data_IF_222620322707
#
_entry.id   IF_222620322707
#
_cell.length_a   1.000
_cell.length_b   1.000
_cell.length_c   1.000
_cell.angle_alpha   90.00
_cell.angle_beta   90.00
_cell.angle_gamma   90.00
#
_symmetry.space_group_name_H-M   'P 1'
#
loop_
_entity.id
_entity.type
_entity.pdbx_description
1 polymer ?
#
# COMPACT_ATOMS: atom_id res chain seq x y z
N UNK A 1 21.56 53.36 11.51
CA UNK A 1 21.83 52.34 11.57
C UNK A 1 20.92 51.55 11.60
N UNK A 2 20.56 50.82 10.62
CA UNK A 2 19.12 49.91 11.32
C UNK A 2 19.66 48.57 11.02
N UNK A 3 19.04 47.95 12.09
CA UNK A 3 19.68 46.53 12.51
C UNK A 3 18.49 45.96 11.38
N UNK A 4 18.96 45.02 10.45
CA UNK A 4 18.60 44.12 9.76
C UNK A 4 18.05 42.48 10.05
N UNK A 5 16.71 42.46 10.47
CA UNK A 5 16.76 41.03 11.25
C UNK A 5 16.78 40.17 10.27
N UNK A 6 18.21 39.29 10.03
CA UNK A 6 18.23 37.84 9.29
C UNK A 6 17.18 36.94 10.05
N UNK A 7 16.16 36.70 9.11
CA UNK A 7 14.83 35.64 9.20
C UNK A 7 15.53 34.31 8.98
N UNK A 8 15.59 33.31 9.98
CA UNK A 8 16.40 32.17 10.03
C UNK A 8 15.28 31.08 8.85
N UNK A 9 15.89 30.95 7.63
CA UNK A 9 14.04 30.00 7.22
C UNK A 9 14.90 28.62 7.22
N UNK A 10 13.63 27.87 8.18
CA UNK A 10 13.45 26.69 8.60
C UNK A 10 13.52 26.32 7.64
N UNK A 11 13.85 25.23 6.70
CA UNK A 11 13.68 24.16 5.48
C UNK A 11 13.43 22.87 6.58
N UNK A 12 11.72 22.58 6.63
CA UNK A 12 12.09 21.40 7.10
C UNK A 12 12.31 20.52 6.12
N UNK A 13 13.28 19.53 6.86
CA UNK A 13 13.46 18.06 6.38
C UNK A 13 11.91 17.17 6.17
N UNK A 14 11.12 17.33 4.42
CA UNK A 14 10.27 16.23 4.98
C UNK A 14 11.09 14.79 4.87
N UNK A 15 10.70 14.48 5.72
CA UNK A 15 11.20 13.10 6.20
C UNK A 15 10.67 11.89 4.87
N UNK A 16 10.65 12.29 3.65
CA UNK A 16 9.74 11.41 2.66
C UNK A 16 10.09 9.59 3.12
N UNK A 17 9.34 9.40 3.47
CA UNK A 17 9.12 7.68 4.04
C UNK A 17 10.13 7.36 3.51
N UNK A 18 11.10 6.67 3.39
CA UNK A 18 11.96 5.90 2.80
C UNK A 18 11.60 4.96 2.25
N UNK A 19 11.08 3.57 1.11
CA UNK A 19 11.14 2.58 1.30
C UNK A 19 11.96 1.54 1.16
N UNK A 20 11.70 0.45 2.42
CA UNK A 20 12.42 -0.48 3.43
C UNK A 20 12.96 -1.11 1.83
N UNK A 21 14.42 -1.87 2.40
CA UNK A 21 15.21 -2.68 1.82
C UNK A 21 15.25 -3.62 2.40
N UNK A 22 14.27 -5.00 1.68
CA UNK A 22 14.23 -6.20 2.63
C UNK A 22 15.18 -7.33 1.71
N UNK A 23 15.99 -7.75 2.77
CA UNK A 23 16.80 -8.74 2.11
C UNK A 23 15.97 -10.48 2.29
N UNK A 24 16.37 -11.14 1.40
CA UNK A 24 16.24 -12.82 1.39
C UNK A 24 17.49 -13.39 0.97
N UNK A 25 17.54 -14.31 1.92
CA UNK A 25 18.82 -15.08 1.25
C UNK A 25 18.98 -16.54 0.65
N UNK A 26 18.82 -16.49 -0.49
CA UNK A 26 18.83 -18.17 -0.82
C UNK A 26 19.38 -18.86 -0.38
N UNK A 27 19.00 -20.28 0.53
CA UNK A 27 20.44 -21.30 1.61
C UNK A 27 19.58 -22.35 0.99
N UNK A 28 21.19 -23.16 0.52
CA UNK A 28 20.46 -24.57 0.37
C UNK A 28 19.03 -25.04 -0.53
N UNK A 29 18.16 -25.52 0.09
CA UNK A 29 16.89 -25.48 -0.28
C UNK A 29 15.53 -24.65 0.24
N UNK A 30 16.02 -23.54 1.01
CA UNK A 30 15.49 -22.46 1.32
C UNK A 30 15.87 -21.03 0.99
N UNK A 31 14.58 -20.48 1.34
CA UNK A 31 14.59 -18.87 1.32
C UNK A 31 14.43 -18.92 2.71
N UNK A 32 15.93 -17.54 3.20
CA UNK A 32 15.63 -16.78 4.40
C UNK A 32 15.54 -15.50 4.84
N UNK A 33 15.04 -14.77 5.50
CA UNK A 33 13.70 -15.37 6.34
C UNK A 33 12.75 -16.07 5.08
N UNK A 34 12.08 -17.23 5.50
CA UNK A 34 11.20 -17.88 4.47
C UNK A 34 10.08 -17.24 4.34
N UNK A 35 9.43 -15.96 5.29
CA UNK A 35 8.99 -15.28 4.93
C UNK A 35 8.83 -13.76 5.51
N UNK A 36 8.58 -12.75 4.77
CA UNK A 36 8.59 -11.03 5.22
C UNK A 36 7.67 -10.36 4.85
N UNK A 37 7.52 -9.18 5.53
CA UNK A 37 6.37 -8.29 6.21
C UNK A 37 6.85 -7.06 4.98
N UNK A 38 6.18 -6.41 4.72
CA UNK A 38 6.72 -5.47 3.18
C UNK A 38 5.16 -4.78 3.02
N UNK A 39 5.49 -3.19 3.06
CA UNK A 39 4.60 -2.44 2.16
C UNK A 39 4.72 -1.84 0.85
N UNK A 40 3.59 -1.62 0.43
CA UNK A 40 3.89 -1.06 -1.20
C UNK A 40 4.90 0.26 -1.36
N UNK A 41 6.21 0.02 -2.77
CA UNK A 41 7.44 0.85 -2.70
C UNK A 41 8.43 0.23 -1.94
N UNK A 42 8.18 -0.49 -0.76
CA UNK A 42 9.67 -1.42 -0.52
C UNK A 42 10.44 -2.30 -1.60
N UNK A 43 11.62 -2.44 -1.63
CA UNK A 43 12.36 -3.11 -2.25
C UNK A 43 13.12 -4.63 -1.73
N UNK A 44 12.55 -5.72 -2.33
CA UNK A 44 13.55 -7.05 -1.87
C UNK A 44 14.29 -7.02 -2.67
N UNK A 45 15.24 -7.51 -1.99
CA UNK A 45 16.70 -8.08 -2.69
C UNK A 45 16.57 -9.51 -2.09
N UNK A 46 16.72 -10.53 -3.32
CA UNK A 46 17.04 -12.13 -3.02
C UNK A 46 19.05 -12.20 -3.43
N UNK A 47 19.15 -12.83 -2.58
CA UNK A 47 20.76 -13.03 -2.66
C UNK A 47 20.97 -14.42 -2.77
N UNK A 48 21.76 -15.09 -3.55
CA UNK A 48 22.25 -16.24 -3.91
C UNK A 48 23.68 -16.69 -3.27
N UNK A 49 23.87 -17.97 -2.68
CA UNK A 49 24.27 -18.35 -1.71
C UNK A 49 25.29 -19.60 -2.58
N UNK A 50 24.60 -20.03 -3.20
CA UNK A 50 25.13 -21.68 -4.15
C UNK A 50 24.23 -21.75 -5.11
N UNK A 51 24.66 -23.15 -5.70
CA UNK A 51 23.76 -23.92 -6.16
C UNK A 51 23.35 -23.32 -7.51
N UNK A 52 21.84 -22.96 -8.43
CA UNK A 52 20.82 -22.46 -9.24
C UNK A 52 19.65 -22.62 -8.43
N UNK A 53 19.11 -21.80 -8.55
CA UNK A 53 18.11 -21.34 -8.30
C UNK A 53 17.15 -20.24 -9.32
N UNK A 54 15.81 -19.82 -8.33
CA UNK A 54 15.16 -18.39 -9.09
C UNK A 54 13.66 -18.58 -7.95
N UNK A 55 13.68 -17.30 -7.52
CA UNK A 55 12.12 -16.80 -6.89
C UNK A 55 11.06 -16.69 -7.90
N UNK A 56 9.88 -17.43 -8.23
CA UNK A 56 9.01 -17.40 -9.23
C UNK A 56 7.70 -16.91 -8.87
N UNK A 57 7.08 -16.06 -8.70
CA UNK A 57 5.46 -15.33 -8.45
C UNK A 57 4.64 -16.68 -8.48
N UNK A 58 3.91 -17.76 -7.17
CA UNK A 58 3.36 -18.86 -7.88
C UNK A 58 3.33 -19.71 -6.56
N UNK A 59 1.85 -20.56 -6.31
CA UNK A 59 2.12 -21.68 -5.55
C UNK A 59 2.06 -22.91 -5.75
N UNK A 60 2.14 -24.17 -4.72
CA UNK A 60 2.31 -25.25 -5.19
C UNK A 60 3.08 -25.68 -6.35
N UNK A 61 4.53 -24.96 -6.33
CA UNK A 61 5.00 -25.25 -7.67
C UNK A 61 4.90 -24.97 -8.84
N UNK A 62 3.72 -24.44 -8.82
CA UNK A 62 3.30 -23.51 -10.45
C UNK A 62 3.47 -22.12 -10.36
N UNK A 63 3.82 -21.89 -11.31
CA UNK A 63 3.83 -20.14 -11.39
C UNK A 63 2.48 -19.44 -11.71
N UNK A 64 1.88 -18.49 -10.70
CA UNK A 64 1.48 -18.13 -10.53
C UNK A 64 0.48 -17.50 -12.60
N UNK A 65 -0.48 -17.61 -12.94
CA UNK A 65 -1.45 -17.38 -14.20
C UNK A 65 -1.60 -16.17 -14.25
N UNK A 66 -1.79 -15.48 -15.56
CA UNK A 66 -2.41 -14.13 -16.03
C UNK A 66 -3.64 -14.47 -16.22
N UNK A 67 -4.21 -15.48 -16.58
CA UNK A 67 -5.18 -16.00 -16.81
C UNK A 67 -5.91 -16.08 -18.02
N UNK A 68 -4.99 -15.37 -19.18
CA UNK A 68 -4.84 -15.31 -20.03
C UNK A 68 -5.08 -14.00 -20.45
N UNK A 69 -4.40 -12.77 -19.53
CA UNK A 69 -3.51 -11.72 -20.05
C UNK A 69 -4.81 -10.48 -19.35
N UNK A 70 -5.34 -11.24 -18.49
CA UNK A 70 -6.68 -10.73 -17.87
C UNK A 70 -6.02 -9.80 -16.53
N UNK A 71 -5.39 -10.15 -15.95
CA UNK A 71 -3.97 -9.42 -14.76
C UNK A 71 -3.03 -8.82 -15.42
N UNK A 72 -3.42 -7.81 -15.73
CA UNK A 72 -1.93 -7.01 -16.12
C UNK A 72 -0.77 -6.81 -15.28
N UNK A 73 0.20 -6.89 -15.55
CA UNK A 73 1.38 -7.40 -14.87
C UNK A 73 1.28 -8.48 -13.81
N UNK A 74 0.34 -9.56 -14.05
CA UNK A 74 0.83 -10.91 -13.44
C UNK A 74 1.18 -11.91 -14.23
N UNK A 75 2.37 -13.04 -14.08
CA UNK A 75 2.74 -13.14 -12.58
C UNK A 75 3.47 -12.21 -11.88
N UNK A 76 4.02 -11.58 -11.07
CA UNK A 76 4.72 -10.42 -10.55
C UNK A 76 5.98 -10.28 -10.27
N UNK A 77 6.74 -11.75 -10.93
CA UNK A 77 8.29 -11.81 -10.73
C UNK A 77 8.59 -12.99 -11.36
N UNK A 78 9.83 -13.13 -11.88
CA UNK A 78 10.16 -15.00 -12.93
C UNK A 78 11.94 -14.35 -12.34
N UNK A 79 12.76 -14.36 -11.22
CA UNK A 79 13.38 -14.18 -11.04
C UNK A 79 14.69 -14.55 -10.90
N UNK A 80 15.77 -15.13 -11.68
CA UNK A 80 17.17 -16.03 -11.35
C UNK A 80 18.28 -15.83 -10.64
N UNK A 81 18.27 -16.75 -9.87
CA UNK A 81 19.30 -16.93 -9.06
C UNK A 81 20.82 -17.27 -9.37
N UNK A 82 21.66 -16.87 -10.26
CA UNK A 82 22.78 -18.22 -10.34
C UNK A 82 24.13 -17.45 -9.95
N UNK A 83 25.26 -18.26 -10.51
CA UNK A 83 26.67 -17.96 -10.33
C UNK A 83 26.71 -15.81 -10.87
N UNK A 84 26.21 -16.22 -12.35
CA UNK A 84 26.92 -14.87 -12.75
C UNK A 84 25.86 -13.62 -12.51
N UNK A 85 24.94 -14.01 -12.01
CA UNK A 85 23.23 -13.20 -11.26
C UNK A 85 23.14 -13.30 -9.97
N UNK A 86 23.75 -13.00 -9.29
CA UNK A 86 23.64 -13.95 -7.93
C UNK A 86 22.88 -12.85 -6.57
N UNK A 87 22.35 -11.64 -7.46
CA UNK A 87 21.26 -11.13 -6.76
C UNK A 87 20.57 -10.55 -7.77
N UNK A 88 19.20 -10.85 -7.09
CA UNK A 88 17.55 -9.94 -7.83
C UNK A 88 17.18 -9.33 -6.84
N UNK A 89 16.47 -8.05 -7.40
CA UNK A 89 15.41 -7.27 -6.83
C UNK A 89 14.25 -6.91 -7.58
N UNK A 90 12.72 -6.74 -6.20
CA UNK A 90 11.43 -6.53 -7.06
C UNK A 90 11.33 -5.48 -6.25
N UNK A 91 10.34 -4.60 -6.45
CA UNK A 91 10.22 -3.87 -6.04
C UNK A 91 8.25 -3.85 -5.70
N UNK A 92 7.87 -3.88 -4.76
CA UNK A 92 6.32 -4.01 -4.47
C UNK A 92 5.71 -2.72 -4.93
N UNK A 93 4.94 -2.90 -6.33
CA UNK A 93 4.00 -2.07 -6.52
C UNK A 93 2.88 -1.65 -5.67
N UNK A 94 2.13 -0.13 -5.79
CA UNK A 94 1.42 0.77 -5.11
C UNK A 94 -0.03 -0.18 -4.95
N UNK A 95 -0.57 -0.88 -6.36
CA UNK A 95 -1.42 -2.14 -5.92
C UNK A 95 -1.09 -3.70 -6.20
N UNK A 96 -0.99 -4.41 -5.12
CA UNK A 96 -0.52 -5.69 -4.81
C UNK A 96 -1.65 -6.73 -4.41
N UNK A 97 -1.16 -7.93 -3.99
CA UNK A 97 -1.97 -8.73 -3.26
C UNK A 97 -1.52 -8.79 -2.01
N UNK A 98 -2.15 -8.85 -0.84
CA UNK A 98 -2.14 -8.83 0.15
C UNK A 98 -0.82 -9.90 0.72
N UNK A 99 -1.09 -11.00 0.06
CA UNK A 99 0.02 -13.08 0.31
C UNK A 99 0.13 -13.07 -1.22
N UNK A 100 1.82 -13.11 -1.51
CA UNK A 100 2.30 -13.86 -2.49
C UNK A 100 3.10 -14.52 -2.34
N UNK A 101 2.61 -15.51 -2.38
CA UNK A 101 3.99 -17.01 -2.00
C UNK A 101 4.33 -16.98 -3.92
N UNK A 102 5.91 -17.56 -3.46
CA UNK A 102 6.78 -18.10 -4.46
C UNK A 102 7.35 -18.60 -4.41
N UNK A 103 8.29 -19.66 -5.56
CA UNK A 103 9.05 -21.33 -4.96
C UNK A 103 10.08 -21.00 -5.75
N UNK A 104 10.91 -21.69 -5.85
CA UNK A 104 11.88 -22.07 -6.92
C UNK A 104 12.09 -22.75 -7.70
N UNK A 105 11.19 -23.05 -8.74
CA UNK A 105 11.22 -23.49 -10.08
C UNK A 105 12.33 -25.09 -10.51
N UNK A 106 13.65 -24.59 -10.30
CA UNK A 106 14.54 -25.40 -10.63
C UNK A 106 14.12 -27.13 -10.37
N UNK A 107 14.11 -27.67 -11.27
CA UNK A 107 14.38 -29.55 -10.83
C UNK A 107 13.02 -29.56 -9.82
N UNK A 108 13.56 -30.25 -8.73
CA UNK A 108 12.47 -30.87 -7.48
C UNK A 108 12.30 -29.48 -6.39
N UNK A 109 13.49 -28.23 -6.87
CA UNK A 109 13.77 -27.63 -5.75
C UNK A 109 12.27 -27.32 -4.96
N UNK A 110 11.27 -27.04 -5.21
CA UNK A 110 9.98 -26.51 -4.85
C UNK A 110 9.79 -27.17 -4.06
N UNK A 111 9.26 -29.23 -4.75
CA UNK A 111 8.52 -30.38 -4.33
C UNK A 111 9.72 -30.66 -2.99
N UNK A 112 10.67 -29.97 -2.68
CA UNK A 112 11.42 -30.78 -1.36
C UNK A 112 11.23 -29.38 -0.60
N UNK A 113 10.50 -28.49 -0.75
CA UNK A 113 9.91 -27.14 0.42
C UNK A 113 10.66 -26.03 0.15
N UNK A 114 11.25 -25.56 -0.78
CA UNK A 114 11.86 -24.51 -1.34
C UNK A 114 10.64 -23.88 -2.16
N UNK A 115 10.06 -22.93 -0.95
CA UNK A 115 8.50 -22.24 -1.19
C UNK A 115 8.81 -21.07 -0.24
N UNK A 116 8.37 -20.04 -0.03
CA UNK A 116 8.26 -18.71 0.65
C UNK A 116 7.00 -17.60 0.38
N UNK A 117 6.92 -16.94 1.27
CA UNK A 117 5.87 -16.20 1.01
C UNK A 117 6.21 -14.47 1.42
N UNK A 118 5.66 -13.24 0.50
CA UNK A 118 5.51 -12.38 1.26
C UNK A 118 4.56 -12.15 1.78
N UNK A 119 4.49 -11.35 2.67
CA UNK A 119 3.03 -10.44 3.38
C UNK A 119 2.88 -9.18 3.00
N UNK A 120 2.00 -8.53 2.58
CA UNK A 120 2.01 -6.79 2.07
C UNK A 120 1.53 -6.30 2.86
N UNK A 121 1.63 -5.28 3.83
CA UNK A 121 1.00 -4.53 4.39
C UNK A 121 0.86 -3.12 4.68
N UNK A 122 -0.43 -2.40 4.81
CA UNK A 122 -0.13 -0.84 5.09
C UNK A 122 0.71 -0.85 5.08
N UNK A 123 1.27 1.03 4.33
CA UNK A 123 2.69 1.52 4.92
C UNK A 123 2.20 1.99 6.08
N UNK A 124 3.25 2.14 6.88
CA UNK A 124 2.99 2.75 8.42
C UNK A 124 2.79 4.57 8.52
N UNK A 125 1.59 4.31 9.30
CA UNK A 125 0.87 6.21 9.14
C UNK A 125 0.11 6.56 7.91
N UNK A 126 0.10 5.24 7.23
CA UNK A 126 -1.36 5.63 6.14
C UNK A 126 -2.62 5.07 6.86
N UNK A 127 -3.97 6.02 6.65
CA UNK A 127 -5.33 5.78 6.72
C UNK A 127 -5.74 4.57 6.05
N UNK A 128 -6.35 3.55 6.62
CA UNK A 128 -6.15 2.32 5.82
C UNK A 128 -8.13 2.35 5.59
N UNK A 129 -8.40 2.13 4.62
CA UNK A 129 -9.66 2.50 4.30
C UNK A 129 -10.05 0.95 3.65
N UNK A 130 -10.81 -0.11 4.43
CA UNK A 130 -11.17 -1.41 4.02
C UNK A 130 -12.71 -1.40 2.90
N UNK A 131 -12.49 -2.03 2.49
CA UNK A 131 -13.66 -2.76 1.23
C UNK A 131 -13.91 -4.10 1.67
N UNK A 132 -15.06 -4.47 1.76
CA UNK A 132 -15.29 -6.26 1.86
C UNK A 132 -16.00 -6.63 0.85
N UNK A 133 -15.53 -7.12 0.07
CA UNK A 133 -16.17 -8.09 -1.40
C UNK A 133 -16.67 -8.99 -0.63
N UNK A 134 -18.21 -9.24 -0.92
CA UNK A 134 -19.04 -10.37 -0.43
C UNK A 134 -19.92 -10.61 -1.80
N UNK A 135 -20.35 -11.91 -1.56
CA UNK A 135 -21.06 -12.08 -3.15
C UNK A 135 -20.98 -11.08 -4.77
N UNK A 136 -21.61 -10.30 -4.43
CA UNK A 136 -21.58 -9.24 -5.39
C UNK A 136 -21.65 -7.61 -5.59
N UNK A 137 -21.54 -7.64 -4.09
CA UNK A 137 -20.92 -6.07 -3.52
C UNK A 137 -19.60 -6.20 -3.54
N UNK A 138 -19.47 -4.80 -3.49
CA UNK A 138 -18.39 -4.43 -2.82
C UNK A 138 -18.82 -3.46 -1.34
N UNK A 139 -18.48 -3.44 -0.41
CA UNK A 139 -18.89 -2.85 1.03
C UNK A 139 -17.47 -2.31 1.53
N UNK A 140 -17.93 -0.91 1.78
CA UNK A 140 -19.00 0.10 1.14
C UNK A 140 -19.16 -0.04 -0.56
N UNK A 141 -19.86 0.03 -1.15
CA UNK A 141 -19.72 0.62 -2.79
C UNK A 141 -19.17 2.31 -3.01
N UNK A 142 -19.52 2.55 -2.22
CA UNK A 142 -18.77 4.10 -2.34
C UNK A 142 -18.31 4.46 -0.81
N UNK A 143 -16.78 4.97 -0.99
CA UNK A 143 -15.97 5.62 0.22
C UNK A 143 -15.37 6.94 -0.48
N UNK A 144 -14.47 7.21 0.78
CA UNK A 144 -13.74 8.30 0.60
C UNK A 144 -12.18 8.26 1.23
N UNK A 145 -11.04 8.65 0.35
CA UNK A 145 -9.57 8.27 0.59
C UNK A 145 -9.04 9.51 0.26
N UNK A 146 -8.02 9.48 0.52
CA UNK A 146 -6.81 10.52 -0.14
C UNK A 146 -5.55 10.24 -0.44
N UNK A 147 -5.12 11.20 -1.04
CA UNK A 147 -3.32 10.85 -1.64
C UNK A 147 -3.03 10.26 -0.27
N UNK A 148 -1.88 8.97 -0.28
CA UNK A 148 -1.13 8.49 0.83
C UNK A 148 -2.22 7.53 1.95
N UNK A 149 -3.19 7.38 1.82
CA UNK A 149 -3.75 6.63 2.17
C UNK A 149 -3.82 4.92 1.61
N UNK A 150 -4.01 4.09 2.24
CA UNK A 150 -4.01 2.38 1.72
C UNK A 150 -5.90 1.82 1.87
N UNK A 151 -5.89 1.61 0.77
CA UNK A 151 -6.95 0.72 -0.05
C UNK A 151 -6.80 -0.86 0.63
N UNK A 152 -7.70 -1.43 0.96
CA UNK A 152 -7.67 -2.61 1.75
C UNK A 152 -8.83 -3.44 0.66
N UNK A 153 -9.10 -4.08 -0.35
CA UNK A 153 -9.89 -4.46 -0.66
C UNK A 153 -9.99 -6.16 0.07
N UNK A 154 -10.98 -6.82 1.13
CA UNK A 154 -10.72 -8.32 1.40
C UNK A 154 -11.92 -9.30 0.49
N UNK A 155 -11.55 -10.64 0.32
CA UNK A 155 -12.21 -11.32 -0.07
C UNK A 155 -13.15 -12.15 0.90
N UNK A 156 -14.05 -12.34 0.90
CA UNK A 156 -15.09 -13.44 1.46
C UNK A 156 -15.97 -14.37 1.07
N UNK A 157 -16.19 -14.44 -0.65
CA UNK A 157 -16.72 -15.33 -1.21
C UNK A 157 -16.35 -14.93 -2.79
N UNK A 158 -16.65 -16.50 -3.08
CA UNK A 158 -16.50 -16.59 -4.59
C UNK A 158 -15.60 -16.49 -5.60
N UNK A 159 -15.19 -16.21 -6.71
CA UNK A 159 -14.21 -15.55 -7.08
C UNK A 159 -14.14 -13.89 -8.01
N UNK A 160 -13.49 -13.37 -7.47
CA UNK A 160 -13.65 -11.63 -8.17
C UNK A 160 -12.21 -11.32 -8.55
N UNK A 161 -12.01 -9.99 -8.78
CA UNK A 161 -11.15 -8.73 -9.09
C UNK A 161 -11.33 -7.61 -9.22
N UNK A 162 -10.59 -6.73 -8.59
CA UNK A 162 -10.15 -5.30 -8.68
C UNK A 162 -9.82 -5.06 -10.04
N UNK A 163 -10.50 -4.54 -10.89
CA UNK A 163 -10.16 -3.61 -12.05
C UNK A 163 -10.29 -1.99 -12.42
N UNK A 164 -9.40 -1.17 -12.20
CA UNK A 164 -10.05 -0.28 -12.90
C UNK A 164 -10.22 0.06 -14.04
N UNK A 165 -10.76 1.32 -14.33
CA UNK A 165 -11.45 1.62 -15.77
C UNK A 165 -13.20 2.01 -15.83
N UNK A 166 -12.87 2.02 -17.12
CA UNK A 166 -14.65 2.41 -17.44
C UNK A 166 -15.23 1.76 -16.82
N UNK A 167 -16.56 1.91 -15.57
CA UNK A 167 -17.15 0.80 -15.19
C UNK A 167 -18.90 0.72 -16.01
N UNK A 168 -18.81 1.81 -17.40
CA UNK A 168 -20.23 1.60 -18.19
C UNK A 168 -19.60 0.85 -19.29
N UNK A 169 -18.74 0.65 -19.39
CA UNK A 169 -18.03 -0.36 -20.68
C UNK A 169 -17.60 -1.65 -20.52
N UNK A 170 -17.48 -2.00 -18.88
CA UNK A 170 -16.39 -2.88 -18.87
C UNK A 170 -14.92 -2.96 -19.04
N UNK A 171 -14.41 -1.70 -19.54
CA UNK A 171 -13.07 -1.82 -20.08
C UNK A 171 -12.38 -1.49 -19.03
N UNK A 172 -11.38 -2.13 -19.02
CA UNK A 172 -9.91 -1.91 -17.93
C UNK A 172 -9.67 -1.26 -18.65
N UNK A 173 -8.79 -0.31 -17.60
CA UNK A 173 -7.25 -0.28 -17.83
C UNK A 173 -6.44 -0.82 -17.17
N UNK A 174 -4.96 -0.45 -17.65
CA UNK A 174 -3.74 -1.01 -16.84
C UNK A 174 -3.38 -0.70 -15.32
N UNK A 175 -4.15 0.53 -14.89
CA UNK A 175 -3.43 0.82 -13.63
C UNK A 175 -3.65 0.20 -12.40
N UNK A 176 -5.09 -0.81 -12.17
CA UNK A 176 -5.65 -2.02 -11.12
C UNK A 176 -6.04 -2.88 -12.08
N UNK A 177 -5.58 -4.26 -12.20
CA UNK A 177 -5.79 -5.46 -12.55
C UNK A 177 -5.27 -6.86 -12.18
N UNK A 178 -5.95 -7.12 -10.67
CA UNK A 178 -6.00 -7.88 -9.52
C UNK A 178 -7.02 -8.81 -9.35
N UNK A 179 -6.34 -10.29 -9.15
CA UNK A 179 -7.41 -11.24 -8.92
C UNK A 179 -7.69 -11.03 -7.20
N UNK A 180 -8.63 -11.36 -7.03
CA UNK A 180 -9.83 -11.26 -5.24
C UNK A 180 -10.65 -12.12 -5.35
N UNK A 181 -9.78 -13.45 -5.04
CA UNK A 181 -10.68 -15.15 -4.78
C UNK A 181 -9.78 -15.67 -3.77
N UNK A 182 -10.24 -17.19 -2.87
CA UNK A 182 -9.63 -17.87 -2.26
C UNK A 182 -7.92 -18.23 -2.16
N UNK A 183 -7.55 -17.53 -3.49
CA UNK A 183 -6.03 -17.57 -3.11
C UNK A 183 -5.37 -16.33 -2.81
N UNK A 184 -5.80 -14.74 -3.56
CA UNK A 184 -5.71 -13.77 -3.92
C UNK A 184 -6.64 -13.12 -2.53
N UNK A 185 -6.69 -13.32 -1.61
CA UNK A 185 -7.88 -12.82 -0.49
C UNK A 185 -8.18 -11.66 -0.48
N UNK A 186 -6.57 -10.88 -0.30
CA UNK A 186 -6.60 -9.64 -0.33
C UNK A 186 -5.68 -8.65 -1.25
N UNK A 187 -6.40 -7.42 -1.87
CA UNK A 187 -6.00 -6.24 -2.24
C UNK A 187 -5.63 -5.40 -1.56
N UNK A 188 -4.08 -4.57 -1.88
CA UNK A 188 -3.91 -3.68 -1.15
C UNK A 188 -3.30 -2.54 -2.10
N UNK A 189 -3.90 -1.31 -2.14
CA UNK A 189 -3.23 -0.21 -3.10
C UNK A 189 -3.03 0.78 -1.96
N UNK A 190 -1.62 0.97 -2.33
CA UNK A 190 -1.19 2.31 -1.70
C UNK A 190 -1.56 3.71 -2.56
N UNK A 191 -2.73 4.48 -2.45
CA UNK A 191 -2.53 5.87 -2.95
C UNK A 191 -1.30 6.51 -3.38
N UNK A 192 -0.86 6.88 -4.50
CA UNK A 192 0.39 7.70 -4.75
C UNK A 192 0.18 9.11 -4.44
N UNK A 193 1.11 9.67 -3.70
CA UNK A 193 0.94 11.01 -3.08
C UNK A 193 0.28 12.17 -4.10
N UNK A 194 0.38 11.65 -5.55
CA UNK A 194 0.38 12.91 -6.42
C UNK A 194 -0.90 12.32 -7.22
N UNK A 195 -1.32 11.06 -6.36
CA UNK A 195 -2.92 10.56 -7.10
C UNK A 195 -4.06 11.87 -8.03
N UNK A 196 -4.37 11.83 -8.57
CA UNK A 196 -5.51 12.87 -8.67
C UNK A 196 -6.77 13.29 -8.22
N UNK A 197 -7.37 14.18 -7.81
CA UNK A 197 -8.82 14.26 -7.01
C UNK A 197 -10.18 13.94 -7.99
N UNK A 198 -11.31 13.34 -7.41
CA UNK A 198 -11.81 13.07 -7.78
C UNK A 198 -12.04 11.59 -8.06
N UNK A 199 -13.52 11.19 -8.50
CA UNK A 199 -13.78 9.61 -8.78
C UNK A 199 -12.71 8.14 -8.95
N UNK A 200 -12.44 7.50 -7.72
CA UNK A 200 -11.45 6.34 -8.93
C UNK A 200 -12.91 5.27 -8.47
N UNK A 201 -13.47 4.93 -10.08
CA UNK A 201 -14.19 3.87 -9.98
C UNK A 201 -13.37 2.58 -10.53
N UNK A 202 -13.84 1.28 -9.65
CA UNK A 202 -13.35 -0.02 -9.96
C UNK A 202 -14.23 -1.05 -10.35
N UNK A 203 -14.29 -2.53 -10.81
CA UNK A 203 -15.28 -3.53 -11.01
C UNK A 203 -14.84 -4.57 -10.96
N UNK A 204 -15.51 -5.76 -10.87
CA UNK A 204 -15.02 -7.23 -11.08
C UNK A 204 -15.23 -7.45 -12.84
N UNK A 205 -14.27 -7.97 -13.16
CA UNK A 205 -14.07 -8.12 -14.57
C UNK A 205 -15.33 -9.23 -14.80
N UNK A 206 -15.71 -10.25 -14.57
CA UNK A 206 -15.82 -10.99 -14.63
C UNK A 206 -17.92 -10.68 -14.51
N UNK A 207 -18.34 -9.64 -13.71
CA UNK A 207 -19.86 -9.45 -13.10
C UNK A 207 -19.86 -8.17 -13.22
N UNK A 208 -18.99 -7.49 -13.95
CA UNK A 208 -19.48 -5.99 -14.16
C UNK A 208 -20.65 -5.30 -15.20
N UNK A 209 -20.98 -6.06 -16.13
CA UNK A 209 -22.16 -6.14 -17.05
C UNK A 209 -23.41 -6.28 -15.91
N UNK A 210 -23.39 -6.84 -14.93
CA UNK A 210 -24.53 -6.89 -13.87
C UNK A 210 -24.57 -5.97 -12.72
N UNK A 211 -23.17 -4.91 -12.48
CA UNK A 211 -23.03 -3.71 -11.77
C UNK A 211 -22.47 -4.50 -10.56
N UNK A 212 -21.37 -5.65 -10.66
CA UNK A 212 -20.00 -5.49 -9.10
C UNK A 212 -19.33 -4.28 -9.72
N UNK A 213 -19.56 -3.57 -9.36
CA UNK A 213 -18.73 -2.37 -9.54
C UNK A 213 -18.79 -1.55 -7.74
N UNK A 214 -17.50 -0.58 -7.68
CA UNK A 214 -17.76 0.23 -6.62
C UNK A 214 -17.26 1.93 -6.85
N UNK A 215 -16.71 3.13 -6.23
CA UNK A 215 -15.81 3.44 -6.15
C UNK A 215 -15.80 4.34 -5.15
N UNK A 216 -14.52 5.15 -5.41
CA UNK A 216 -13.73 5.65 -4.29
C UNK A 216 -13.61 7.44 -4.38
N UNK A 217 -14.06 8.09 -3.62
CA UNK A 217 -13.93 9.41 -4.03
C UNK A 217 -12.58 9.97 -3.24
N UNK A 218 -11.70 10.56 -4.38
CA UNK A 218 -9.99 10.79 -3.54
C UNK A 218 -10.46 12.09 -3.65
N UNK A 219 -9.83 12.25 -2.35
CA UNK A 219 -10.12 13.63 -2.08
C UNK A 219 -9.02 14.43 -1.36
N UNK A 220 -8.40 15.55 -1.31
CA UNK A 220 -7.28 16.45 -0.98
C UNK A 220 -6.83 15.64 0.96
N UNK A 221 -5.92 15.22 1.14
CA UNK A 221 -5.66 14.74 2.54
C UNK A 221 -5.78 16.03 3.45
N UNK A 222 -6.14 16.20 4.52
CA UNK A 222 -6.51 17.22 5.38
C UNK A 222 -4.98 17.37 5.57
N UNK A 223 -5.11 18.86 5.62
CA UNK A 223 -3.66 19.04 6.37
C UNK A 223 -3.13 18.79 7.46
N UNK A 224 -2.15 18.37 7.96
CA UNK A 224 -1.54 17.69 9.17
C UNK A 224 -1.69 18.41 10.47
N UNK A 225 -2.39 19.60 10.23
CA UNK A 225 -2.88 20.50 11.22
C UNK A 225 -4.72 20.98 11.46
N UNK A 226 -5.13 20.27 9.84
CA UNK A 226 -6.48 20.45 9.83
C UNK A 226 -7.19 19.30 10.21
N UNK A 227 -7.56 18.77 11.32
CA UNK A 227 -7.32 18.33 12.47
C UNK A 227 -9.46 17.98 12.50
N UNK A 228 -10.28 18.47 11.59
CA UNK A 228 -11.52 18.87 11.07
C UNK A 228 -11.74 17.94 9.64
N UNK A 229 -10.63 18.50 8.60
CA UNK A 229 -10.57 18.06 7.49
C UNK A 229 -11.73 19.08 6.94
N UNK A 230 -12.14 20.42 7.78
CA UNK A 230 -12.59 21.22 7.18
C UNK A 230 -11.84 22.74 5.66
N UNK A 231 -10.44 22.37 5.17
CA UNK A 231 -10.14 22.45 4.30
C UNK A 231 -9.11 23.47 4.88
N UNK A 232 -9.11 23.95 6.59
CA UNK A 232 -8.56 25.29 7.12
C UNK A 232 -7.91 24.61 8.31
N UNK A 233 -7.24 25.55 8.88
CA UNK A 233 -6.41 25.46 9.91
C UNK A 233 -7.01 26.42 11.16
N UNK A 234 -7.52 26.44 11.80
CA UNK A 234 -8.83 27.05 12.39
C UNK A 234 -8.79 26.88 13.75
N UNK A 235 -9.36 27.76 15.01
CA UNK A 235 -10.05 27.51 16.23
C UNK A 235 -10.51 26.01 16.60
N UNK A 236 -11.50 25.78 15.29
CA UNK A 236 -12.27 24.21 15.47
C UNK A 236 -11.13 23.41 15.64
N UNK A 237 -9.79 23.20 15.08
CA UNK A 237 -8.48 22.35 15.23
C UNK A 237 -7.82 22.45 16.21
N UNK A 238 -8.12 23.80 16.89
CA UNK A 238 -7.22 24.01 17.81
C UNK A 238 -8.21 23.48 19.24
N UNK A 239 -9.44 23.75 19.38
CA UNK A 239 -10.43 22.75 19.73
C UNK A 239 -10.44 21.39 19.90
N UNK A 240 -10.07 20.86 18.47
CA UNK A 240 -9.54 19.55 18.05
C UNK A 240 -8.56 18.72 19.50
N UNK A 241 -7.32 19.92 18.89
CA UNK A 241 -5.75 19.48 19.60
C UNK A 241 -5.96 19.38 21.10
N UNK A 242 -6.66 20.70 21.69
CA UNK A 242 -6.57 20.91 23.02
C UNK A 242 -7.48 19.64 23.63
N UNK A 243 -8.51 18.98 23.22
CA UNK A 243 -9.20 18.51 23.36
C UNK A 243 -8.83 16.56 24.23
N UNK A 244 -7.59 16.48 22.76
CA UNK A 244 -6.78 15.84 23.16
C UNK A 244 -5.39 15.91 23.90
N UNK A 245 -5.35 16.96 24.42
CA UNK A 245 -3.91 17.51 25.06
C UNK A 245 -3.19 16.19 25.88
N UNK A 246 -2.10 15.90 25.73
CA UNK A 246 -1.48 15.02 27.02
C UNK A 246 -1.43 13.62 26.18
N UNK A 247 -0.31 12.36 26.49
CA UNK A 247 -0.23 11.26 26.30
C UNK A 247 -0.86 10.18 24.97
N UNK A 248 -0.63 10.17 23.86
CA UNK A 248 -1.68 9.27 23.05
C UNK A 248 -1.03 7.59 23.17
N UNK A 249 -1.81 7.22 24.13
CA UNK A 249 -1.83 5.74 24.38
C UNK A 249 -2.76 5.07 23.08
N UNK A 250 -2.28 4.96 21.83
CA UNK A 250 -2.67 4.15 20.81
C UNK A 250 -2.21 4.98 19.52
N UNK A 251 -2.31 3.87 18.29
CA UNK A 251 -2.05 4.30 16.95
C UNK A 251 -2.61 4.92 16.10
N UNK A 252 -4.03 5.86 16.66
CA UNK A 252 -4.64 6.93 15.96
C UNK A 252 -4.96 7.93 16.83
N UNK A 253 -3.94 8.98 16.87
CA UNK A 253 -3.91 10.41 17.57
C UNK A 253 -3.84 11.00 16.21
N UNK A 254 -4.51 11.54 15.93
CA UNK A 254 -4.56 12.69 14.63
C UNK A 254 -3.75 14.23 15.30
N UNK A 255 -4.18 14.58 16.94
CA UNK A 255 -3.30 15.49 17.22
C UNK A 255 -2.41 15.76 17.83
N UNK A 256 -1.69 14.61 17.49
CA UNK A 256 -0.22 14.21 17.61
C UNK A 256 0.56 14.45 16.15
N UNK A 257 0.64 15.77 15.76
CA UNK A 257 0.81 16.20 14.71
C UNK A 257 2.03 16.37 14.48
N UNK A 258 2.98 15.62 15.46
CA UNK A 258 5.03 15.83 14.76
C UNK A 258 4.99 14.49 15.10
N UNK A 259 4.08 13.83 15.62
CA UNK A 259 4.02 12.18 15.81
C UNK A 259 5.31 11.47 16.80
N UNK A 260 5.72 12.24 17.90
CA UNK A 260 6.55 11.99 18.82
C UNK A 260 6.02 11.12 20.10
N UNK A 261 4.18 11.05 20.13
CA UNK A 261 3.70 10.29 21.29
C UNK A 261 2.95 11.20 21.97
N UNK A 262 3.61 12.01 22.02
CA UNK A 262 2.31 13.34 23.33
C UNK A 262 1.89 14.03 22.41
N UNK A 263 0.34 14.61 22.68
CA UNK A 263 -0.61 15.89 21.85
C UNK A 263 0.24 17.09 23.33
N UNK A 264 1.17 17.57 22.75
CA UNK A 264 1.11 18.97 23.57
C UNK A 264 2.10 20.00 23.17
N UNK A 265 2.67 20.74 23.43
CA UNK A 265 3.08 22.30 23.60
C UNK A 265 3.67 22.59 21.80
N UNK A 266 4.63 21.36 21.21
CA UNK A 266 5.27 21.06 19.50
C UNK A 266 4.28 20.50 19.07
N UNK A 267 3.14 19.92 19.04
CA UNK A 267 1.88 20.01 18.01
C UNK A 267 1.08 21.23 17.79
N UNK A 268 1.18 22.26 19.11
CA UNK A 268 0.13 23.34 18.86
C UNK A 268 0.96 24.17 18.08
N UNK A 269 2.57 24.26 18.42
CA UNK A 269 3.61 25.30 17.70
C UNK A 269 3.10 25.14 15.92
N UNK A 270 3.49 23.68 15.71
CA UNK A 270 3.04 22.97 14.36
C UNK A 270 1.71 23.28 13.84
N UNK A 271 0.51 23.73 14.51
CA UNK A 271 -0.82 23.73 14.20
C UNK A 271 -0.88 25.31 14.27
N UNK A 272 -0.45 26.13 15.01
CA UNK A 272 -0.42 27.51 14.77
C UNK A 272 0.70 27.79 13.83
N UNK A 273 1.88 27.22 13.37
CA UNK A 273 2.24 27.59 12.26
C UNK A 273 1.95 26.99 11.20
N UNK A 274 0.67 26.54 10.53
CA UNK A 274 0.14 26.14 9.11
C UNK A 274 -1.30 26.82 9.48
N UNK A 275 -1.62 27.81 9.95
CA UNK A 275 -2.81 28.66 10.89
C UNK A 275 -3.44 29.43 9.03
N UNK A 276 -4.52 28.83 8.80
CA UNK A 276 -4.74 29.52 7.98
C UNK A 276 -6.14 30.23 8.05
N UNK A 277 -7.09 30.37 8.63
CA UNK A 277 -7.75 31.07 9.61
C UNK A 277 -8.99 31.91 8.84
N UNK A 278 -9.48 30.33 8.12
CA UNK A 278 -11.02 30.08 8.27
C UNK A 278 -11.43 30.09 9.67
#
# INVERSE_FOLDING_TARGET
>A
MKTIATGVLFIGLACTAQADEIAITQVGLSFDPPSVTVSPGDVITWTRTGGTHDAVHGRDCFEASDDGGIFAGFPYFNLQLTASSPTATWTVPDAVSGRIPYFCSVGNHCSNGMSAEIIVVPRAGSKVVTIEQDVLDYIPELTTASPGDTIVWNHNNGGHSIHSGDIVTCTPDDAIALPLDFIYDQVIWQIPDDYPLGPFEYFCIFHCEIGHIGAIEIEAACSTADLDCDGCVSGTDLTVLLGNWGNCTGDDCPADIDKDGDVDGSDLTVMLGNWSGC
#
